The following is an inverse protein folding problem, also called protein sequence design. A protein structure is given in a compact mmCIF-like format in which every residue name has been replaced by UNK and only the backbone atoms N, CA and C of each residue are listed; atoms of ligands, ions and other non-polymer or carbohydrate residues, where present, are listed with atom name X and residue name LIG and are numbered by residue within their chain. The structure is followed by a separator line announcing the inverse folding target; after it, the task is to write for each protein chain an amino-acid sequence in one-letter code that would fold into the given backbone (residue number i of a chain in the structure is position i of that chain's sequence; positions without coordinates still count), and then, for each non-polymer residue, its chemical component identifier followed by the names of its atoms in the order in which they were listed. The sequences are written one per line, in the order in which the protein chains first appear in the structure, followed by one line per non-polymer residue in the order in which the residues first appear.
data_IF_270580692521
#
_entry.id   IF_270580692521
#
_cell.length_a   1.000
_cell.length_b   1.000
_cell.length_c   1.000
_cell.angle_alpha   90.00
_cell.angle_beta   90.00
_cell.angle_gamma   90.00
#
_symmetry.space_group_name_H-M   'P 1'
#
loop_
_entity.id
_entity.type
_entity.pdbx_description
1 polymer ?
#
# COMPACT_ATOMS: atom_id res chain seq x y z
N UNK A 1 -77.51 -9.92 -63.67
CA UNK A 1 -78.34 -10.73 -62.49
C UNK A 1 -77.51 -10.87 -61.04
N UNK A 2 -77.07 -10.35 -60.06
CA UNK A 2 -77.35 -9.51 -59.03
C UNK A 2 -75.89 -10.42 -58.02
N UNK A 3 -75.21 -8.67 -57.70
CA UNK A 3 -74.51 -9.02 -56.91
C UNK A 3 -74.39 -9.25 -55.30
N UNK A 4 -73.98 -9.60 -54.45
CA UNK A 4 -73.88 -9.00 -53.11
C UNK A 4 -72.98 -9.31 -52.24
N UNK A 5 -71.92 -8.93 -51.27
CA UNK A 5 -71.92 -8.95 -50.11
C UNK A 5 -70.98 -10.41 -49.54
N UNK A 6 -69.70 -10.68 -49.46
CA UNK A 6 -69.29 -9.23 -47.56
C UNK A 6 -69.47 -10.30 -46.40
N UNK A 7 -68.20 -10.47 -46.03
CA UNK A 7 -68.21 -10.62 -44.52
C UNK A 7 -68.65 -11.87 -43.87
N UNK A 8 -67.66 -11.79 -42.94
CA UNK A 8 -67.61 -12.74 -41.37
C UNK A 8 -67.90 -14.02 -41.64
N UNK A 9 -66.92 -14.71 -40.85
CA UNK A 9 -66.80 -15.43 -40.00
C UNK A 9 -65.37 -16.00 -39.65
N UNK A 10 -63.82 -14.87 -39.15
CA UNK A 10 -63.01 -15.10 -38.37
C UNK A 10 -63.50 -14.87 -37.08
N UNK A 11 -63.15 -16.85 -36.33
CA UNK A 11 -62.98 -16.98 -35.42
C UNK A 11 -63.34 -18.29 -35.12
N UNK A 12 -61.82 -18.68 -34.85
CA UNK A 12 -61.35 -20.03 -34.46
C UNK A 12 -59.96 -20.16 -34.04
N UNK A 13 -60.36 -18.95 -32.82
CA UNK A 13 -59.31 -19.34 -31.47
C UNK A 13 -59.15 -20.49 -30.48
N UNK A 14 -58.60 -21.22 -30.77
CA UNK A 14 -58.24 -22.08 -29.58
C UNK A 14 -57.45 -22.77 -29.53
N UNK A 15 -56.22 -22.78 -28.35
CA UNK A 15 -56.27 -24.24 -27.57
C UNK A 15 -54.12 -24.14 -27.69
N UNK A 16 -53.21 -23.75 -28.48
CA UNK A 16 -51.93 -23.55 -28.25
C UNK A 16 -51.44 -22.41 -28.21
N UNK A 17 -51.34 -21.52 -27.60
CA UNK A 17 -50.81 -20.38 -27.27
C UNK A 17 -50.67 -19.67 -25.79
N UNK A 18 -51.19 -20.63 -24.77
CA UNK A 18 -51.53 -19.48 -23.23
C UNK A 18 -50.63 -20.69 -22.47
N UNK A 19 -49.53 -21.62 -23.16
CA UNK A 19 -49.00 -22.57 -21.55
C UNK A 19 -47.69 -22.55 -21.96
N UNK A 20 -46.86 -21.68 -23.30
CA UNK A 20 -45.91 -21.41 -23.48
C UNK A 20 -45.20 -20.15 -23.22
N UNK A 21 -45.90 -19.07 -22.87
CA UNK A 21 -45.96 -17.65 -22.62
C UNK A 21 -45.13 -17.53 -20.92
N UNK A 22 -45.55 -18.45 -20.09
CA UNK A 22 -45.52 -18.04 -18.52
C UNK A 22 -43.48 -18.89 -18.01
N UNK A 23 -43.53 -19.81 -18.59
CA UNK A 23 -42.51 -20.80 -18.13
C UNK A 23 -41.20 -19.84 -18.87
N UNK A 24 -41.09 -19.05 -19.85
CA UNK A 24 -40.04 -18.20 -20.46
C UNK A 24 -39.52 -17.04 -19.38
N UNK A 25 -40.53 -16.37 -18.76
CA UNK A 25 -40.57 -15.18 -18.37
C UNK A 25 -40.10 -15.48 -16.66
N UNK A 26 -40.09 -16.74 -16.37
CA UNK A 26 -39.44 -16.75 -14.92
C UNK A 26 -37.79 -17.29 -14.65
N UNK A 27 -37.38 -17.75 -15.70
CA UNK A 27 -35.94 -18.23 -16.26
C UNK A 27 -34.80 -16.65 -16.32
N UNK A 28 -35.07 -15.89 -16.58
CA UNK A 28 -34.54 -14.62 -17.01
C UNK A 28 -34.00 -13.40 -15.80
N UNK A 29 -34.92 -14.00 -14.60
CA UNK A 29 -34.75 -12.99 -13.72
C UNK A 29 -33.66 -13.33 -12.47
N UNK A 30 -33.60 -14.78 -12.53
CA UNK A 30 -32.62 -14.89 -11.44
C UNK A 30 -31.01 -15.06 -12.06
N UNK A 31 -30.86 -14.40 -12.51
CA UNK A 31 -29.45 -14.85 -13.50
C UNK A 31 -28.62 -13.32 -12.80
N UNK A 32 -29.08 -12.48 -12.27
CA UNK A 32 -28.76 -11.39 -11.54
C UNK A 32 -27.78 -10.84 -10.30
N UNK A 33 -27.89 -12.08 -9.60
CA UNK A 33 -27.78 -11.97 -8.26
C UNK A 33 -26.60 -13.19 -7.82
N UNK A 34 -25.40 -12.83 -7.99
CA UNK A 34 -23.89 -12.84 -7.68
C UNK A 34 -22.40 -12.25 -8.43
N UNK A 35 -22.48 -11.09 -7.97
CA UNK A 35 -21.14 -10.62 -8.30
C UNK A 35 -20.86 -9.26 -7.24
N UNK A 36 -21.28 -9.81 -6.03
CA UNK A 36 -20.63 -8.85 -4.60
C UNK A 36 -19.12 -9.07 -4.86
N UNK A 37 -18.66 -8.07 -5.60
CA UNK A 37 -17.32 -8.14 -5.89
C UNK A 37 -16.76 -7.42 -4.23
N UNK A 38 -16.29 -8.59 -3.15
CA UNK A 38 -15.78 -8.36 -1.96
C UNK A 38 -14.66 -7.53 -2.58
N UNK A 39 -14.96 -6.42 -2.71
CA UNK A 39 -13.27 -5.34 -2.41
C UNK A 39 -13.17 -5.25 -0.70
N UNK A 40 -11.78 -6.24 -0.92
CA UNK A 40 -10.80 -6.38 0.58
C UNK A 40 -10.29 -5.28 0.05
N UNK A 41 -10.23 -4.26 0.86
CA UNK A 41 -8.99 -3.47 0.98
C UNK A 41 -7.80 -4.06 1.29
N UNK A 42 -6.97 -5.02 0.49
CA UNK A 42 -6.20 -6.06 1.17
C UNK A 42 -4.76 -5.35 1.37
N UNK A 43 -4.59 -4.17 2.38
CA UNK A 43 -3.38 -4.18 2.81
C UNK A 43 -2.98 -4.83 3.86
N UNK A 44 -1.59 -5.41 3.50
CA UNK A 44 -1.23 -6.66 3.99
C UNK A 44 -0.18 -5.77 5.32
N UNK A 45 -0.42 -6.50 5.88
CA UNK A 45 0.52 -5.58 7.49
C UNK A 45 1.84 -6.77 7.96
N UNK A 46 2.97 -6.84 7.43
CA UNK A 46 3.98 -7.41 8.12
C UNK A 46 4.98 -7.74 9.39
N UNK A 47 4.61 -7.92 10.36
CA UNK A 47 4.90 -8.21 12.17
C UNK A 47 6.23 -9.26 12.48
N UNK A 48 7.18 -8.76 13.14
CA UNK A 48 7.61 -9.94 13.67
C UNK A 48 6.84 -10.57 14.98
N UNK A 49 7.35 -11.49 15.33
CA UNK A 49 6.94 -12.35 16.62
C UNK A 49 7.34 -11.58 17.85
N UNK A 50 6.38 -11.08 18.49
CA UNK A 50 6.44 -10.41 20.15
C UNK A 50 7.10 -8.97 19.10
N UNK A 51 6.87 -8.80 18.34
CA UNK A 51 6.97 -7.24 17.93
C UNK A 51 5.22 -6.43 17.49
N UNK A 52 5.20 -5.42 18.56
CA UNK A 52 3.69 -4.71 18.68
C UNK A 52 3.53 -3.50 17.60
N UNK A 53 2.52 -3.22 16.60
CA UNK A 53 2.51 -1.86 16.21
C UNK A 53 0.81 -1.16 16.07
N UNK A 54 0.98 -0.11 16.51
CA UNK A 54 -0.02 0.75 16.69
C UNK A 54 -0.04 1.20 15.30
N UNK A 55 -2.18 0.94 14.59
CA UNK A 55 -2.39 1.05 13.75
C UNK A 55 -3.31 2.62 14.01
N UNK A 56 -3.38 3.48 13.68
CA UNK A 56 -4.44 4.78 14.37
C UNK A 56 -5.85 4.86 13.32
N UNK A 57 -6.54 4.15 13.44
CA UNK A 57 -7.97 4.47 13.15
C UNK A 57 -8.95 4.84 13.67
N UNK A 58 -9.72 6.01 12.79
CA UNK A 58 -11.08 6.23 13.63
C UNK A 58 -11.80 5.48 13.27
N UNK A 59 -13.12 5.56 14.79
CA UNK A 59 -14.24 5.34 14.46
C UNK A 59 -14.63 3.88 14.58
N UNK A 60 -13.36 2.80 15.47
CA UNK A 60 -13.10 1.32 15.14
C UNK A 60 -14.42 0.86 16.01
N UNK A 61 -15.45 0.09 15.39
CA UNK A 61 -16.24 -0.57 16.41
C UNK A 61 -16.40 -1.57 17.23
N UNK A 62 -15.70 -2.63 16.37
CA UNK A 62 -15.07 -3.73 16.13
C UNK A 62 -13.92 -4.18 15.65
N UNK A 63 -13.24 -5.24 16.33
CA UNK A 63 -12.21 -5.98 15.47
C UNK A 63 -12.37 -7.39 15.57
N UNK A 64 -11.71 -8.30 14.71
CA UNK A 64 -11.42 -9.56 14.82
C UNK A 64 -10.01 -9.86 14.10
N UNK A 65 -9.72 -10.96 15.00
CA UNK A 65 -8.82 -11.95 14.01
C UNK A 65 -8.80 -13.27 14.05
N UNK A 66 -8.75 -13.62 12.47
CA UNK A 66 -9.02 -15.23 12.07
C UNK A 66 -8.36 -16.03 13.35
N UNK A 67 -6.89 -15.94 13.42
CA UNK A 67 -5.90 -16.81 14.33
C UNK A 67 -5.34 -16.00 15.70
N UNK A 68 -5.76 -16.26 16.77
CA UNK A 68 -5.23 -15.41 18.09
C UNK A 68 -4.08 -16.10 18.14
N UNK A 69 -3.63 -17.13 17.84
CA UNK A 69 -1.86 -18.14 18.18
C UNK A 69 -1.10 -17.09 16.99
N UNK A 70 -1.61 -16.41 16.00
CA UNK A 70 -0.17 -15.68 15.32
C UNK A 70 -0.41 -14.22 15.64
N UNK A 71 -1.60 -13.78 15.41
CA UNK A 71 -1.66 -12.29 15.94
C UNK A 71 -2.80 -12.19 17.03
N UNK A 72 -2.41 -11.23 18.20
CA UNK A 72 -3.31 -10.14 18.57
C UNK A 72 -3.63 -8.72 18.62
N UNK A 73 -5.03 -8.16 18.54
CA UNK A 73 -5.88 -7.31 18.64
C UNK A 73 -6.15 -6.69 19.85
N UNK A 74 -5.54 -5.26 20.23
CA UNK A 74 -6.01 -4.73 21.03
C UNK A 74 -6.55 -3.33 21.11
N UNK A 75 -7.81 -3.04 21.44
CA UNK A 75 -8.10 -1.57 21.20
C UNK A 75 -7.35 -0.74 22.28
N UNK A 76 -6.70 0.68 21.79
CA UNK A 76 -6.52 1.29 23.12
C UNK A 76 -6.81 2.83 22.70
N UNK A 77 -6.86 3.68 23.50
CA UNK A 77 -6.72 5.18 23.73
C UNK A 77 -8.68 5.41 23.23
N UNK A 78 -9.43 4.74 23.81
CA UNK A 78 -10.78 5.07 23.74
C UNK A 78 -11.53 4.94 22.65
N UNK A 79 -11.13 4.21 21.56
CA UNK A 79 -11.61 4.13 20.06
C UNK A 79 -11.27 3.66 18.71
N UNK A 80 -9.71 5.04 19.25
CA UNK A 80 -9.22 5.51 17.99
C UNK A 80 -7.84 4.52 17.12
N UNK A 81 -7.43 3.99 17.99
CA UNK A 81 -5.83 3.27 18.00
C UNK A 81 -6.00 1.71 18.19
N UNK A 82 -5.07 0.74 17.71
CA UNK A 82 -5.31 -0.28 17.74
C UNK A 82 -4.10 -0.56 17.62
N UNK A 83 -4.06 -1.61 18.31
CA UNK A 83 -1.88 -1.79 19.07
C UNK A 83 -2.68 -3.66 18.43
N UNK A 84 -1.53 -3.99 17.25
CA UNK A 84 -1.15 -5.08 16.73
C UNK A 84 -0.26 -5.73 17.62
N UNK A 85 -0.26 -7.31 18.07
CA UNK A 85 1.07 -7.76 18.74
C UNK A 85 0.83 -8.77 17.47
N UNK A 86 2.12 -9.43 17.37
CA UNK A 86 2.43 -10.65 16.43
C UNK A 86 2.99 -11.56 17.83
N UNK A 87 2.20 -12.78 17.75
CA UNK A 87 2.14 -13.86 18.95
C UNK A 87 3.25 -15.01 18.20
N UNK A 88 2.78 -15.22 17.13
CA UNK A 88 3.88 -16.31 16.56
C UNK A 88 3.79 -16.88 15.00
N UNK A 89 4.26 -17.25 14.46
CA UNK A 89 4.57 -17.24 13.00
C UNK A 89 3.52 -17.70 12.26
N UNK A 90 3.05 -17.26 10.79
CA UNK A 90 2.02 -17.03 10.30
C UNK A 90 1.46 -16.51 9.68
N UNK A 91 0.17 -16.91 9.32
CA UNK A 91 -0.72 -15.78 8.39
C UNK A 91 -1.39 -15.58 8.80
N UNK A 92 -3.00 -14.24 9.38
CA UNK A 92 -3.62 -14.39 9.92
C UNK A 92 -4.54 -13.13 9.21
N UNK A 93 -6.11 -13.03 9.21
CA UNK A 93 -6.80 -11.97 8.89
C UNK A 93 -7.56 -11.06 9.77
N UNK A 94 -7.24 -10.05 9.98
CA UNK A 94 -7.69 -8.57 10.57
C UNK A 94 -8.41 -8.16 10.25
N UNK A 95 -10.20 -8.21 10.83
CA UNK A 95 -11.24 -7.31 10.47
C UNK A 95 -11.76 -6.41 11.07
N UNK A 96 -11.82 -5.43 10.80
CA UNK A 96 -11.85 -4.03 11.07
C UNK A 96 -13.55 -3.49 11.32
N UNK A 97 -14.30 -3.32 12.10
CA UNK A 97 -15.45 -2.57 11.80
C UNK A 97 -16.00 -1.44 12.26
N UNK A 98 -15.79 -0.39 11.07
CA UNK A 98 -16.17 1.02 11.49
C UNK A 98 -17.52 1.43 11.80
N UNK A 99 -17.83 2.31 12.14
CA UNK A 99 -18.88 2.77 13.18
C UNK A 99 -20.04 3.33 11.91
N UNK A 100 -19.20 4.02 10.93
CA UNK A 100 -19.98 3.76 9.37
C UNK A 100 -20.51 2.79 8.84
N UNK A 101 -20.67 1.60 9.39
CA UNK A 101 -20.86 0.66 8.73
C UNK A 101 -19.72 -0.32 7.40
N UNK A 102 -18.55 0.85 7.41
CA UNK A 102 -17.56 0.20 6.44
C UNK A 102 -16.98 -0.70 6.99
N UNK A 103 -16.09 -2.04 6.21
CA UNK A 103 -15.59 -2.86 7.30
C UNK A 103 -14.31 -3.04 6.18
N UNK A 104 -13.17 -2.91 6.91
CA UNK A 104 -11.91 -3.16 6.28
C UNK A 104 -11.45 -4.72 6.60
N UNK A 105 -10.79 -5.27 5.80
CA UNK A 105 -9.69 -6.53 5.51
C UNK A 105 -8.14 -6.14 5.65
N UNK A 106 -7.43 -6.71 6.50
CA UNK A 106 -6.38 -6.29 6.45
C UNK A 106 -5.50 -7.93 6.35
N UNK A 107 -4.57 -8.54 5.81
CA UNK A 107 -3.63 -9.64 5.82
C UNK A 107 -2.31 -9.46 6.85
N UNK A 108 -2.48 -10.01 7.82
CA UNK A 108 -1.68 -9.74 8.83
C UNK A 108 -0.45 -10.96 8.36
N UNK A 109 1.05 -10.75 8.18
CA UNK A 109 1.80 -11.82 8.26
C UNK A 109 2.87 -11.92 9.68
N UNK A 110 2.81 -12.80 9.84
CA UNK A 110 4.03 -12.87 11.45
C UNK A 110 5.57 -13.53 10.63
N UNK A 111 6.11 -12.90 11.09
CA UNK A 111 7.41 -13.69 10.25
C UNK A 111 8.21 -13.99 12.00
N UNK A 112 9.24 -14.95 12.00
CA UNK A 112 10.07 -15.20 12.77
C UNK A 112 11.16 -13.75 12.42
N UNK A 113 11.75 -12.66 12.40
CA UNK A 113 12.91 -12.23 12.47
C UNK A 113 14.19 -12.34 13.13
N UNK A 114 14.77 -12.99 12.68
CA UNK A 114 16.01 -13.53 13.28
C UNK A 114 17.23 -12.28 13.26
N UNK A 115 17.03 -12.24 14.10
CA UNK A 115 18.25 -10.92 14.37
C UNK A 115 19.75 -11.11 13.24
N UNK A 116 19.95 -12.14 13.16
CA UNK A 116 21.14 -13.12 12.48
C UNK A 116 20.58 -12.47 11.05
N UNK A 117 19.67 -12.92 10.35
CA UNK A 117 19.16 -12.39 8.97
C UNK A 117 19.61 -10.62 9.33
N UNK A 118 18.79 -9.96 9.84
CA UNK A 118 18.87 -8.51 9.83
C UNK A 118 20.23 -8.32 9.93
N UNK A 119 21.19 -9.06 10.93
CA UNK A 119 22.60 -8.40 10.17
C UNK A 119 23.11 -8.81 8.93
N UNK A 120 22.79 -10.07 8.04
CA UNK A 120 23.29 -10.07 6.86
C UNK A 120 22.48 -9.14 5.74
N UNK A 121 21.39 -8.76 5.88
CA UNK A 121 20.49 -7.40 5.30
C UNK A 121 21.45 -6.40 5.55
N UNK A 122 21.72 -5.76 6.42
CA UNK A 122 22.03 -4.51 7.22
C UNK A 122 23.49 -4.62 6.49
N UNK A 123 24.58 -5.68 6.39
CA UNK A 123 25.86 -5.55 5.69
C UNK A 123 26.06 -6.11 4.33
N UNK A 124 25.07 -6.08 3.28
CA UNK A 124 24.58 -5.88 2.25
C UNK A 124 24.15 -4.48 1.78
N UNK A 125 23.73 -3.89 2.62
CA UNK A 125 23.19 -2.82 2.59
C UNK A 125 24.28 -1.46 2.71
N UNK A 126 25.27 -1.77 3.81
CA UNK A 126 26.61 -1.01 3.93
C UNK A 126 27.67 -1.52 3.09
N UNK A 127 27.43 -3.06 2.80
CA UNK A 127 28.61 -2.87 1.87
C UNK A 127 30.15 -3.67 2.63
N UNK A 128 30.81 -3.99 1.76
CA UNK A 128 32.42 -4.12 2.76
C UNK A 128 32.84 -2.27 2.78
N UNK A 129 32.23 -1.92 3.70
CA UNK A 129 32.85 -0.75 4.41
C UNK A 129 33.70 -1.23 5.85
N UNK A 130 35.07 -0.83 5.40
CA UNK A 130 35.88 -0.68 6.83
C UNK A 130 35.24 0.45 8.13
N UNK A 131 35.59 -0.20 9.11
CA UNK A 131 35.32 0.93 10.22
C UNK A 131 34.02 0.80 10.83
N UNK A 132 33.05 -0.06 10.58
CA UNK A 132 31.47 -0.18 10.92
C UNK A 132 31.54 -1.80 11.20
N UNK A 133 31.06 -1.55 12.40
CA UNK A 133 31.06 -3.42 12.93
C UNK A 133 29.69 -3.47 13.20
N UNK A 134 28.67 -4.88 13.21
CA UNK A 134 27.40 -4.78 13.27
C UNK A 134 27.64 -5.92 14.31
N UNK A 135 26.84 -5.71 15.53
CA UNK A 135 26.71 -6.70 16.58
C UNK A 135 25.36 -6.78 17.13
N UNK A 136 25.24 -8.01 17.61
CA UNK A 136 23.80 -8.52 17.79
C UNK A 136 23.82 -8.82 19.34
N UNK A 137 22.76 -7.42 19.99
CA UNK A 137 22.62 -7.63 21.69
C UNK A 137 21.30 -7.76 21.92
N UNK A 138 21.33 -9.12 22.58
CA UNK A 138 19.36 -9.62 22.46
C UNK A 138 18.47 -9.69 21.10
N UNK A 139 17.98 -8.77 21.23
CA UNK A 139 16.30 -8.51 20.14
C UNK A 139 16.95 -7.69 18.86
N UNK A 140 18.19 -6.56 19.67
CA UNK A 140 18.48 -5.30 18.70
C UNK A 140 19.47 -5.67 18.05
N UNK A 141 20.14 -4.98 17.20
CA UNK A 141 21.34 -4.96 16.52
C UNK A 141 22.08 -3.16 16.13
N UNK A 142 23.33 -3.19 16.92
CA UNK A 142 24.11 -2.30 17.13
C UNK A 142 25.23 -2.14 16.07
N UNK A 143 25.05 -0.82 15.48
CA UNK A 143 25.75 -0.58 14.54
C UNK A 143 27.44 0.60 15.53
N UNK A 144 28.32 -0.02 15.06
CA UNK A 144 29.85 0.78 16.15
C UNK A 144 30.29 0.99 15.01
N UNK A 145 31.16 1.82 15.36
CA UNK A 145 32.25 2.39 14.17
C UNK A 145 32.21 4.09 14.14
N UNK A 146 33.46 4.23 13.48
CA UNK A 146 33.65 5.40 12.50
C UNK A 146 33.57 4.86 11.64
N UNK A 147 32.83 6.20 10.32
CA UNK A 147 32.16 6.06 9.33
C UNK A 147 33.85 7.39 8.50
N UNK A 148 34.31 6.89 7.16
CA UNK A 148 35.55 7.50 7.05
C UNK A 148 34.98 8.15 5.97
N UNK A 149 33.60 8.39 4.99
CA UNK A 149 33.32 9.14 4.08
C UNK A 149 31.86 9.58 4.31
N UNK A 150 31.92 11.15 4.12
CA UNK A 150 30.55 11.68 4.61
C UNK A 150 29.23 10.63 3.79
N UNK A 151 28.97 10.23 2.74
CA UNK A 151 28.24 9.24 2.15
C UNK A 151 27.87 7.67 2.75
N UNK A 152 28.90 7.28 3.64
CA UNK A 152 28.48 6.33 4.67
C UNK A 152 28.16 6.90 5.48
N UNK A 153 27.92 7.98 6.32
CA UNK A 153 27.66 8.29 7.15
C UNK A 153 25.83 8.47 6.68
N UNK A 154 25.45 9.18 5.65
CA UNK A 154 24.21 9.57 5.04
C UNK A 154 23.46 7.90 5.00
N UNK A 155 24.56 7.04 4.43
CA UNK A 155 23.52 5.58 4.37
C UNK A 155 23.29 5.37 5.42
N UNK A 156 24.30 5.18 6.44
CA UNK A 156 23.87 4.86 7.66
C UNK A 156 22.57 5.42 8.19
N UNK A 157 22.56 6.60 7.79
CA UNK A 157 21.13 7.15 8.56
C UNK A 157 19.77 6.98 7.94
N UNK A 158 20.42 6.34 6.52
CA UNK A 158 18.97 6.21 5.76
C UNK A 158 18.68 4.04 6.15
N UNK A 159 19.30 3.65 6.64
CA UNK A 159 19.27 2.04 6.94
C UNK A 159 18.51 2.33 8.68
N UNK A 160 19.11 3.58 9.20
CA UNK A 160 18.58 3.83 10.66
C UNK A 160 16.92 4.21 10.69
N UNK A 161 16.88 4.38 9.32
CA UNK A 161 15.53 5.35 9.51
C UNK A 161 14.14 3.84 8.48
N UNK A 162 15.11 3.20 7.86
CA UNK A 162 14.40 1.84 7.35
C UNK A 162 13.69 0.82 8.38
N UNK A 163 14.73 0.25 9.40
CA UNK A 163 15.06 -0.82 10.02
C UNK A 163 15.05 0.16 11.70
N UNK A 164 13.76 0.22 12.31
CA UNK A 164 13.83 0.64 13.56
C UNK A 164 14.78 -0.26 14.85
N UNK A 165 14.49 -1.36 14.51
CA UNK A 165 15.23 -2.24 15.61
C UNK A 165 16.99 -2.22 15.38
N UNK A 166 17.61 -1.23 14.28
CA UNK A 166 18.93 -1.30 14.58
C UNK A 166 19.09 0.19 15.09
N UNK A 167 20.07 0.33 16.30
CA UNK A 167 20.45 1.67 16.76
C UNK A 167 22.19 1.57 16.02
N UNK A 168 22.49 3.20 16.05
CA UNK A 168 23.80 3.37 15.40
C UNK A 168 24.65 3.70 17.40
N UNK A 169 25.72 3.59 17.21
CA UNK A 169 26.53 4.89 18.15
C UNK A 169 28.01 4.86 17.22
N UNK A 170 27.61 5.06 15.59
CA UNK A 170 28.63 5.05 14.41
C UNK A 170 28.77 6.72 14.32
N UNK A 171 30.17 7.15 14.84
CA UNK A 171 30.63 8.36 14.63
C UNK A 171 31.22 9.00 13.54
N UNK A 172 31.01 9.94 12.71
CA UNK A 172 31.43 10.87 11.52
C UNK A 172 32.91 11.07 12.34
N UNK A 173 33.55 10.37 11.30
CA UNK A 173 34.96 10.81 11.60
C UNK A 173 35.65 12.58 11.24
N UNK A 174 36.69 12.58 11.51
CA UNK A 174 37.28 14.15 11.86
C UNK A 174 37.56 14.12 10.11
N UNK A 175 37.72 13.15 9.36
CA UNK A 175 37.46 13.84 7.98
C UNK A 175 36.43 13.69 7.64
N UNK A 176 35.28 13.31 7.33
CA UNK A 176 33.92 13.10 6.94
C UNK A 176 33.33 14.73 7.52
N UNK A 177 33.82 14.80 9.03
CA UNK A 177 32.97 16.09 9.29
C UNK A 177 33.60 17.71 8.42
N UNK A 178 34.74 17.22 8.38
CA UNK A 178 35.59 18.90 7.16
C UNK A 178 34.52 18.54 5.94
N UNK A 179 34.52 17.37 4.84
CA UNK A 179 34.52 17.67 3.82
C UNK A 179 32.63 17.73 3.80
N UNK A 180 31.88 17.01 4.45
CA UNK A 180 30.74 17.60 4.50
C UNK A 180 30.44 19.28 5.04
N UNK A 181 31.04 19.49 5.91
CA UNK A 181 31.36 21.31 6.39
C UNK A 181 32.00 21.87 4.80
N UNK A 182 32.72 21.10 3.96
CA UNK A 182 33.03 22.23 2.69
C UNK A 182 32.10 21.91 1.44
N UNK A 183 31.34 20.52 1.75
CA UNK A 183 29.89 20.17 0.62
C UNK A 183 28.95 21.51 0.89
N UNK A 184 29.02 22.02 2.35
CA UNK A 184 28.36 22.98 3.00
C UNK A 184 29.10 24.50 2.31
N UNK A 185 29.92 24.33 1.97
CA UNK A 185 30.63 25.17 1.27
C UNK A 185 31.05 25.53 0.03
N UNK A 186 30.04 24.52 -0.98
CA UNK A 186 30.05 25.30 -2.46
C UNK A 186 29.21 26.39 -2.53
N UNK A 187 29.72 27.13 -2.64
CA UNK A 187 28.82 28.20 -3.50
C UNK A 187 27.61 27.88 -4.66
N UNK A 188 26.59 27.61 -4.10
CA UNK A 188 25.14 27.61 -5.05
C UNK A 188 25.44 28.71 -5.90
N UNK A 189 25.95 28.40 -7.48
CA UNK A 189 26.08 29.98 -8.57
C UNK A 189 24.60 30.01 -8.96
N UNK A 190 23.27 30.85 -9.20
CA UNK A 190 22.35 30.64 -9.29
C UNK A 190 22.79 30.82 -10.82
N UNK A 191 22.16 30.75 -11.52
CA UNK A 191 22.33 30.82 -13.34
C UNK A 191 21.09 31.17 -13.67
N UNK A 192 20.48 32.39 -13.71
CA UNK A 192 19.88 33.09 -14.79
C UNK A 192 19.71 33.05 -15.90
N UNK A 193 18.92 32.17 -16.75
CA UNK A 193 18.98 32.33 -18.51
C UNK A 193 18.04 32.82 -18.50
N UNK A 194 17.69 34.26 -18.92
CA UNK A 194 16.84 34.91 -19.67
C UNK A 194 16.86 34.74 -21.28
N UNK A 195 16.50 34.16 -22.03
CA UNK A 195 15.60 33.99 -23.09
C UNK A 195 14.71 34.54 -24.00
N UNK A 196 15.25 36.08 -24.85
CA UNK A 196 14.23 36.87 -25.34
C UNK A 196 14.68 35.89 -26.90
N UNK A 197 13.59 35.85 -27.10
CA UNK A 197 13.37 34.86 -28.97
C UNK A 197 12.72 36.66 -29.50
N UNK A 198 13.42 37.02 -30.57
CA UNK A 198 12.96 38.02 -31.68
C UNK A 198 12.04 37.27 -32.29
N UNK A 199 11.00 37.52 -32.81
CA UNK A 199 10.80 37.18 -33.86
C UNK A 199 10.49 38.32 -34.99
N UNK A 200 11.19 38.34 -36.11
CA UNK A 200 10.75 39.19 -37.25
C UNK A 200 10.04 39.03 -38.52
N UNK A 201 8.77 39.43 -38.22
CA UNK A 201 7.94 38.89 -39.33
C UNK A 201 7.80 40.29 -40.42
N UNK A 202 8.70 39.62 -41.58
CA UNK A 202 8.75 40.76 -42.65
C UNK A 202 7.80 40.29 -43.93
N UNK A 203 6.38 40.79 -44.15
CA UNK A 203 5.68 40.30 -44.73
C UNK A 203 5.26 41.56 -45.85
N UNK A 204 6.18 40.93 -47.11
CA UNK A 204 6.03 41.95 -48.28
C UNK A 204 4.95 41.35 -49.44
N UNK A 205 3.58 42.00 -49.09
CA UNK A 205 2.84 41.90 -50.24
C UNK A 205 3.00 42.28 -51.43
N UNK A 206 2.97 41.98 -52.38
CA UNK A 206 2.93 42.46 -54.10
C UNK A 206 1.61 41.94 -54.69
N UNK A 207 0.70 43.30 -54.67
CA UNK A 207 -0.05 43.37 -55.60
C UNK A 207 0.11 43.57 -57.27
N UNK A 208 -0.71 42.76 -57.53
CA UNK A 208 -0.66 42.78 -59.23
C UNK A 208 -0.82 44.26 -60.05
#
# INVERSE_FOLDING_TARGET
MAGRNAALYRRLVSRRCLVQSCARACVAIIALASAAVAQGDGSTLTLGVGQQKTLTLPNVQRVAIGDPEVADVKQVGGGGELLLTGVGEGRTSLLVWFRNEHRASYSVVVRKQDPRELVGEVRTLLGDREGIRVRVVGDKVYLDGETITADDYERVQLVLSTYPQVKSFVRPSANAKRLAAEIGSRRMVLIEVDFVEVASSDNKQVGF
#
